data_IF_989986466473
#
_entry.id   IF_989986466473
#
_cell.length_a   1.000
_cell.length_b   1.000
_cell.length_c   1.000
_cell.angle_alpha   90.00
_cell.angle_beta   90.00
_cell.angle_gamma   90.00
#
_symmetry.space_group_name_H-M   'P 1'
#
loop_
_entity.id
_entity.type
_entity.pdbx_description
1 polymer ?
#
# COMPACT_ATOMS: atom_id res chain seq x y z
N UNK A 1 23.43 -9.31 41.57
CA UNK A 1 23.59 -10.03 40.03
C UNK A 1 22.34 -10.75 39.62
N UNK A 2 21.62 -11.13 40.28
CA UNK A 2 20.16 -11.65 39.92
C UNK A 2 19.47 -10.47 39.16
N UNK A 3 19.15 -9.20 39.59
CA UNK A 3 18.33 -8.46 39.38
C UNK A 3 19.14 -7.56 37.89
N UNK A 4 20.24 -7.85 38.00
CA UNK A 4 20.52 -7.13 36.70
C UNK A 4 20.45 -8.36 35.10
N UNK A 5 20.33 -9.43 35.46
CA UNK A 5 20.63 -10.76 34.60
C UNK A 5 18.75 -10.60 34.25
N UNK A 6 17.90 -10.59 35.67
CA UNK A 6 16.05 -10.18 34.67
C UNK A 6 16.10 -9.04 34.11
N UNK A 7 16.65 -7.99 34.06
CA UNK A 7 16.34 -6.69 33.30
C UNK A 7 16.97 -7.19 31.71
N UNK A 8 17.91 -7.69 32.01
CA UNK A 8 18.96 -8.16 30.32
C UNK A 8 17.94 -9.09 29.49
N UNK A 9 17.36 -9.92 30.59
CA UNK A 9 16.15 -10.81 29.30
C UNK A 9 14.91 -9.84 29.05
N UNK A 10 14.35 -9.81 30.59
CA UNK A 10 13.21 -8.73 29.71
C UNK A 10 13.26 -7.49 29.03
N UNK A 11 14.64 -6.72 28.63
CA UNK A 11 15.25 -6.26 27.22
C UNK A 11 14.77 -7.25 26.35
N UNK A 12 15.44 -8.10 26.27
CA UNK A 12 15.88 -9.14 25.27
C UNK A 12 14.60 -9.54 24.42
N UNK A 13 13.60 -9.91 25.48
CA UNK A 13 12.16 -10.31 25.24
C UNK A 13 11.23 -9.44 24.58
N UNK A 14 11.82 -7.85 25.52
CA UNK A 14 11.14 -6.87 24.59
C UNK A 14 11.60 -6.52 23.04
N UNK A 15 12.79 -6.43 22.64
CA UNK A 15 13.32 -6.19 21.95
C UNK A 15 12.93 -7.75 20.62
N UNK A 16 12.66 -8.23 21.07
CA UNK A 16 12.14 -9.51 20.44
C UNK A 16 10.99 -9.41 19.72
N UNK A 17 9.79 -8.83 20.93
CA UNK A 17 8.38 -8.65 20.83
C UNK A 17 8.13 -7.57 20.01
N UNK A 18 9.40 -6.40 19.83
CA UNK A 18 9.10 -5.29 19.07
C UNK A 18 9.68 -6.00 17.61
N UNK A 19 10.47 -6.94 17.40
CA UNK A 19 11.02 -7.14 16.16
C UNK A 19 10.53 -7.69 14.79
N UNK A 20 9.30 -8.87 15.97
CA UNK A 20 8.16 -9.82 15.35
C UNK A 20 7.42 -8.64 14.49
N UNK A 21 6.93 -7.51 14.84
CA UNK A 21 6.01 -6.74 14.12
C UNK A 21 4.72 -6.68 14.25
N UNK A 22 4.47 -5.22 14.24
CA UNK A 22 2.89 -4.87 14.10
C UNK A 22 1.86 -6.17 13.11
N UNK A 23 2.68 -6.76 12.41
CA UNK A 23 1.75 -7.68 11.36
C UNK A 23 0.95 -8.68 12.27
N UNK A 24 1.52 -8.54 13.47
CA UNK A 24 0.98 -9.91 14.64
C UNK A 24 -0.13 -9.08 15.43
N UNK A 25 0.14 -8.00 15.47
CA UNK A 25 -0.67 -7.22 16.89
C UNK A 25 -1.96 -7.16 15.57
N UNK A 26 -3.18 -6.78 16.82
CA UNK A 26 -4.61 -6.55 16.49
C UNK A 26 -4.78 -5.14 16.55
N UNK A 27 -5.16 -4.63 15.59
CA UNK A 27 -5.42 -3.34 15.18
C UNK A 27 -7.09 -3.12 14.75
N UNK A 28 -8.15 -3.05 15.35
CA UNK A 28 -9.25 -3.15 15.19
C UNK A 28 -9.88 -2.11 14.28
N UNK A 29 -9.42 -0.89 13.83
CA UNK A 29 -9.33 0.29 13.38
C UNK A 29 -9.51 -0.13 11.45
N UNK A 30 -8.64 -0.36 11.13
CA UNK A 30 -8.19 -0.15 9.93
C UNK A 30 -8.83 -1.36 8.58
N UNK A 31 -9.13 -2.38 8.68
CA UNK A 31 -9.61 -2.86 8.13
C UNK A 31 -11.37 -3.28 7.53
N UNK A 32 -11.92 -2.83 7.06
CA UNK A 32 -13.32 -3.23 6.87
C UNK A 32 -13.65 -4.63 6.09
N UNK A 33 -14.75 -5.38 7.17
CA UNK A 33 -14.61 -6.69 6.89
C UNK A 33 -13.24 -7.61 7.82
N UNK A 34 -12.58 -7.21 8.69
CA UNK A 34 -11.60 -7.84 9.86
C UNK A 34 -12.51 -7.89 10.55
N UNK A 35 -12.38 -8.76 11.34
CA UNK A 35 -12.69 -9.20 12.76
C UNK A 35 -11.83 -9.70 13.46
N UNK A 36 -11.57 -9.95 14.82
CA UNK A 36 -10.95 -10.79 15.70
C UNK A 36 -10.96 -11.91 15.56
N UNK A 37 -11.70 -12.43 15.04
CA UNK A 37 -12.10 -13.71 15.32
C UNK A 37 -11.20 -14.79 13.59
N UNK A 38 -11.32 -13.75 12.31
CA UNK A 38 -10.66 -13.75 11.46
C UNK A 38 -9.04 -13.92 11.88
N UNK A 39 -8.88 -12.82 12.23
CA UNK A 39 -7.61 -12.63 12.70
C UNK A 39 -6.78 -13.55 13.15
N UNK A 40 -7.47 -14.37 14.16
CA UNK A 40 -7.01 -15.41 15.25
C UNK A 40 -6.75 -16.51 14.58
N UNK A 41 -8.40 -16.87 13.92
CA UNK A 41 -8.27 -18.52 12.76
C UNK A 41 -7.17 -18.28 11.70
N UNK A 42 -6.79 -17.21 10.96
CA UNK A 42 -5.62 -16.62 10.40
C UNK A 42 -3.90 -17.39 11.05
N UNK A 43 -3.75 -16.98 12.04
CA UNK A 43 -2.63 -17.42 12.93
C UNK A 43 -2.80 -19.34 12.65
N UNK A 44 -3.89 -20.17 12.48
CA UNK A 44 -3.85 -21.45 12.51
C UNK A 44 -3.73 -21.79 11.59
N UNK A 45 -3.68 -21.30 10.36
CA UNK A 45 -3.37 -21.54 9.29
C UNK A 45 -2.02 -22.24 8.43
N UNK A 46 -1.88 -23.69 7.71
CA UNK A 46 -1.08 -23.74 7.46
C UNK A 46 -0.30 -23.98 6.22
N UNK A 47 0.66 -23.63 6.05
CA UNK A 47 1.36 -23.38 4.60
C UNK A 47 0.55 -24.04 3.25
N UNK A 48 -0.05 -25.06 3.47
CA UNK A 48 -1.15 -25.44 2.48
C UNK A 48 -2.09 -24.76 2.24
N UNK A 49 -2.85 -24.15 3.18
CA UNK A 49 -4.09 -23.21 3.77
C UNK A 49 -3.39 -21.98 2.98
N UNK A 50 -2.59 -21.39 3.14
CA UNK A 50 -1.94 -19.76 2.89
C UNK A 50 -1.79 -20.16 1.21
N UNK A 51 -0.85 -21.09 0.75
CA UNK A 51 -0.94 -21.42 -1.01
C UNK A 51 -2.35 -21.47 -1.59
N UNK A 52 -3.00 -22.13 -1.11
CA UNK A 52 -4.53 -22.21 -1.58
C UNK A 52 -5.23 -21.16 -1.73
N UNK A 53 -5.07 -20.69 -0.52
CA UNK A 53 -5.98 -19.12 -0.35
C UNK A 53 -5.14 -17.64 -0.80
N UNK A 54 -4.14 -18.00 -1.16
CA UNK A 54 -3.14 -16.75 -2.17
C UNK A 54 -3.94 -16.43 -3.71
N UNK A 55 -4.18 -17.97 -4.38
CA UNK A 55 -5.11 -18.11 -5.68
C UNK A 55 -6.40 -17.78 -5.58
N UNK A 56 -7.02 -17.78 -4.75
CA UNK A 56 -8.66 -17.84 -4.06
C UNK A 56 -9.24 -17.06 -3.64
N UNK A 57 -7.90 -15.49 -2.45
CA UNK A 57 -9.06 -14.48 -1.65
C UNK A 57 -9.11 -13.83 -2.84
N UNK A 58 -9.91 -12.89 -2.59
CA UNK A 58 -10.76 -11.67 -3.52
C UNK A 58 -10.89 -10.13 -2.61
N UNK A 59 -10.85 -10.50 -1.35
CA UNK A 59 -10.68 -9.39 -0.93
C UNK A 59 -9.36 -8.95 0.29
N UNK A 60 -9.24 -7.39 0.09
CA UNK A 60 -8.11 -6.90 0.74
C UNK A 60 -7.57 -7.61 2.15
N UNK A 61 -8.86 -7.56 3.11
CA UNK A 61 -8.42 -8.61 4.38
C UNK A 61 -8.42 -9.40 4.52
N UNK A 62 -8.75 -10.21 3.63
CA UNK A 62 -8.31 -11.79 3.61
C UNK A 62 -6.75 -12.20 2.81
N UNK A 63 -6.41 -11.00 2.08
CA UNK A 63 -5.39 -10.82 1.19
C UNK A 63 -4.24 -10.29 2.77
N UNK A 64 -4.50 -9.58 3.13
CA UNK A 64 -3.82 -9.30 4.42
C UNK A 64 -3.54 -10.37 5.74
N UNK A 65 -4.22 -11.34 5.62
CA UNK A 65 -4.38 -12.42 6.89
C UNK A 65 -3.52 -13.21 6.30
N UNK A 66 -3.13 -13.45 4.81
CA UNK A 66 -2.12 -14.15 4.49
C UNK A 66 -1.06 -13.76 4.89
N UNK A 67 -0.68 -12.83 4.71
CA UNK A 67 0.53 -12.40 5.47
C UNK A 67 0.76 -12.61 7.20
N UNK A 68 -0.50 -12.20 7.63
CA UNK A 68 -0.37 -12.53 8.90
C UNK A 68 -0.10 -14.09 9.19
N UNK A 69 -0.53 -14.92 8.53
CA UNK A 69 -0.57 -16.23 8.98
C UNK A 69 1.23 -17.10 8.29
N UNK A 70 1.76 -16.42 6.82
CA UNK A 70 2.73 -16.30 6.38
C UNK A 70 3.64 -15.95 7.47
N UNK A 71 3.66 -15.39 8.63
CA UNK A 71 4.78 -14.92 8.97
C UNK A 71 5.22 -15.97 10.36
N UNK A 72 4.09 -16.85 10.21
CA UNK A 72 4.86 -18.26 11.30
C UNK A 72 5.58 -18.87 10.55
N UNK A 73 5.68 -18.87 9.31
CA UNK A 73 6.44 -19.71 8.25
C UNK A 73 7.99 -19.16 7.68
N UNK A 74 8.20 -17.99 8.13
CA UNK A 74 9.50 -17.17 7.33
C UNK A 74 10.31 -18.01 7.58
N UNK A 75 10.79 -19.17 8.39
CA UNK A 75 11.93 -19.83 8.38
C UNK A 75 11.93 -21.38 7.85
N UNK A 76 10.41 -21.44 7.30
CA UNK A 76 10.20 -22.87 6.23
C UNK A 76 10.48 -22.56 4.92
N UNK A 77 11.93 -23.24 4.53
CA UNK A 77 12.06 -23.25 2.95
C UNK A 77 11.09 -23.99 2.06
N UNK A 78 10.57 -24.83 2.16
CA UNK A 78 9.51 -25.57 1.41
C UNK A 78 8.66 -24.48 1.19
N UNK A 79 7.78 -23.50 1.71
CA UNK A 79 6.65 -22.93 2.17
C UNK A 79 7.21 -21.65 1.42
N UNK A 80 8.65 -21.36 1.71
CA UNK A 80 9.13 -20.05 0.86
C UNK A 80 9.22 -20.60 -0.39
N UNK A 81 9.71 -21.89 -0.89
CA UNK A 81 9.67 -22.05 -2.37
C UNK A 81 8.07 -22.16 -3.24
N UNK A 82 7.22 -22.64 -2.51
CA UNK A 82 6.23 -23.00 -2.99
C UNK A 82 5.68 -21.69 -3.23
N UNK A 83 5.77 -20.82 -2.46
CA UNK A 83 5.49 -19.20 -2.56
C UNK A 83 6.34 -18.58 -3.93
N UNK A 84 7.42 -18.62 -4.03
CA UNK A 84 8.58 -18.45 -5.40
C UNK A 84 7.71 -19.02 -6.18
N UNK A 85 6.74 -20.12 -6.49
CA UNK A 85 6.29 -20.84 -7.87
C UNK A 85 5.05 -19.83 -8.20
N UNK A 86 4.46 -19.72 -6.70
CA UNK A 86 3.35 -18.63 -7.19
C UNK A 86 3.68 -17.39 -7.43
N UNK A 87 4.73 -16.45 -7.47
CA UNK A 87 5.65 -15.45 -8.11
C UNK A 87 5.70 -15.29 -9.62
N UNK A 88 5.58 -16.81 -10.28
CA UNK A 88 5.18 -17.17 -11.69
C UNK A 88 3.82 -16.79 -11.95
N UNK A 89 2.82 -16.78 -11.76
CA UNK A 89 1.50 -16.56 -11.50
C UNK A 89 0.58 -15.47 -11.73
N UNK A 90 0.75 -15.16 -13.09
CA UNK A 90 0.26 -13.54 -13.68
C UNK A 90 -1.55 -13.60 -13.36
N UNK A 91 -2.27 -14.76 -13.13
CA UNK A 91 -3.53 -14.66 -13.23
C UNK A 91 -3.70 -13.44 -12.28
N UNK A 92 -5.34 -12.44 -12.80
CA UNK A 92 -5.71 -11.45 -12.05
C UNK A 92 -6.73 -11.58 -11.67
N UNK A 93 -7.34 -11.28 -9.94
CA UNK A 93 -8.36 -11.37 -9.11
C UNK A 93 -8.61 -10.11 -8.84
N UNK A 94 -10.16 -9.88 -9.28
CA UNK A 94 -10.58 -9.07 -8.85
C UNK A 94 -11.13 -8.30 -7.31
N UNK A 95 -9.86 -8.12 -6.70
CA UNK A 95 -9.67 -7.59 -5.57
C UNK A 95 -10.79 -6.75 -4.85
N UNK A 96 -11.76 -6.65 -3.84
CA UNK A 96 -12.72 -5.99 -2.88
C UNK A 96 -12.19 -5.33 -1.79
N UNK A 97 -13.49 -4.43 -1.21
CA UNK A 97 -12.92 -3.53 -0.03
C UNK A 97 -11.48 -3.51 0.24
N UNK A 98 -11.34 -2.40 -0.63
CA UNK A 98 -10.05 -2.10 -0.87
C UNK A 98 -9.77 -0.42 0.08
N UNK A 99 -10.37 -0.06 0.47
CA UNK A 99 -11.04 1.23 1.20
C UNK A 99 -9.35 2.07 1.88
N UNK A 100 -8.90 0.76 2.47
CA UNK A 100 -7.52 1.00 2.90
C UNK A 100 -6.41 0.60 2.62
N UNK A 101 -6.24 0.37 1.25
CA UNK A 101 -4.90 -0.03 0.29
C UNK A 101 -4.38 1.15 -0.52
N UNK A 102 -3.54 1.36 -0.73
CA UNK A 102 -2.90 2.58 -1.60
C UNK A 102 -1.58 1.25 -2.39
N UNK A 103 -2.69 1.38 -3.76
CA UNK A 103 -1.47 1.01 -4.32
C UNK A 103 -1.74 2.12 -5.74
N UNK A 104 -0.54 2.96 -5.84
CA UNK A 104 -0.83 4.22 -7.10
C UNK A 104 -1.27 3.42 -8.25
N UNK A 105 -0.62 2.80 -8.97
CA UNK A 105 -1.05 2.34 -10.48
C UNK A 105 -2.44 1.93 -10.60
N UNK A 106 -3.09 1.32 -9.49
CA UNK A 106 -4.17 0.76 -9.44
C UNK A 106 -5.38 1.78 -9.00
N UNK A 107 -5.11 2.91 -8.34
CA UNK A 107 -5.55 4.37 -8.38
C UNK A 107 -5.58 4.78 -9.38
N UNK A 108 -4.67 4.97 -10.46
CA UNK A 108 -4.82 5.96 -11.62
C UNK A 108 -5.45 4.60 -12.67
N UNK A 109 -5.58 3.45 -12.63
CA UNK A 109 -6.23 2.92 -13.30
C UNK A 109 -7.38 2.84 -13.04
N UNK A 110 -8.17 3.50 -12.03
CA UNK A 110 -9.21 3.19 -11.35
C UNK A 110 -9.87 2.08 -10.33
N UNK A 111 -9.03 1.33 -10.47
CA UNK A 111 -9.44 -0.43 -9.46
C UNK A 111 -9.51 0.24 -7.91
N UNK A 112 -9.09 1.12 -7.44
CA UNK A 112 -9.05 1.50 -6.08
C UNK A 112 -9.30 3.50 -5.99
N UNK A 113 -10.11 3.34 -5.07
CA UNK A 113 -10.99 4.98 -4.64
C UNK A 113 -9.96 5.42 -3.88
N UNK A 114 -9.02 6.31 -3.84
CA UNK A 114 -8.06 6.44 -2.85
C UNK A 114 -8.98 7.43 -1.81
N UNK A 115 -8.44 7.24 -0.94
CA UNK A 115 -9.44 7.81 0.50
C UNK A 115 -8.30 8.84 1.48
N UNK A 116 -6.84 9.13 0.71
CA UNK A 116 -6.28 10.03 1.92
C UNK A 116 -5.42 9.15 2.66
N UNK A 117 -6.00 7.80 2.82
CA UNK A 117 -5.45 6.95 4.03
C UNK A 117 -5.41 6.13 3.86
N UNK A 118 -4.45 4.64 4.36
CA UNK A 118 -4.54 3.51 3.75
C UNK A 118 -3.09 2.85 4.15
N UNK A 119 -3.01 1.22 3.78
CA UNK A 119 -1.63 1.25 3.76
C UNK A 119 -0.87 1.05 2.32
N UNK A 120 -0.14 1.90 2.16
CA UNK A 120 0.65 1.70 1.15
C UNK A 120 1.09 0.33 0.57
N UNK A 121 1.34 -0.33 -0.12
CA UNK A 121 1.84 -1.61 -1.36
C UNK A 121 2.54 -1.23 -2.20
N UNK A 122 3.65 -1.78 -2.90
CA UNK A 122 4.18 -1.14 -3.87
C UNK A 122 3.91 -2.19 -5.16
N UNK A 123 3.84 -3.74 -4.31
CA UNK A 123 3.41 -4.79 -5.12
C UNK A 123 1.75 -5.07 -6.19
N UNK A 124 1.35 -5.32 -6.99
CA UNK A 124 0.09 -5.14 -7.50
C UNK A 124 -0.06 -6.57 -7.00
N UNK A 125 -1.26 -6.51 -5.71
CA UNK A 125 -1.95 -7.28 -5.06
C UNK A 125 -2.96 -7.73 -5.98
N UNK A 126 -3.24 -7.53 -6.79
CA UNK A 126 -4.62 -7.71 -7.42
C UNK A 126 -4.36 -9.06 -8.68
N UNK A 127 -2.93 -8.86 -8.44
CA UNK A 127 -2.03 -10.73 -9.10
C UNK A 127 -2.02 -11.43 -7.96
N UNK A 128 -2.03 -12.55 -8.38
CA UNK A 128 -1.62 -13.72 -7.41
C UNK A 128 -0.38 -13.39 -7.26
N UNK A 129 0.61 -13.29 -8.19
CA UNK A 129 2.44 -13.14 -8.42
C UNK A 129 2.53 -11.83 -7.18
N UNK A 130 1.85 -11.30 -7.53
CA UNK A 130 1.63 -9.63 -6.16
C UNK A 130 2.10 -10.14 -5.00
N UNK A 131 0.66 -10.63 -4.91
CA UNK A 131 0.36 -11.30 -3.44
C UNK A 131 1.78 -12.36 -2.69
N UNK A 132 1.78 -13.00 -3.29
CA UNK A 132 3.30 -13.84 -3.48
C UNK A 132 4.78 -13.35 -3.27
N UNK A 133 4.74 -12.14 -4.00
CA UNK A 133 6.24 -11.50 -4.04
C UNK A 133 6.03 -10.76 -2.30
N UNK A 134 4.88 -9.78 -2.55
CA UNK A 134 4.64 -9.00 -0.68
C UNK A 134 4.60 -9.92 0.11
N UNK A 135 4.03 -11.25 0.40
CA UNK A 135 4.34 -12.17 1.27
C UNK A 135 5.99 -12.67 1.63
N UNK A 136 6.63 -12.75 0.05
CA UNK A 136 8.05 -12.94 0.17
C UNK A 136 9.10 -11.90 0.94
N UNK A 137 8.75 -10.71 0.65
CA UNK A 137 9.50 -9.54 0.77
C UNK A 137 9.27 -9.11 2.17
N UNK A 138 8.27 -9.83 3.19
CA UNK A 138 7.95 -9.37 4.13
C UNK A 138 8.52 -10.28 5.11
N UNK A 139 8.44 -11.62 4.51
CA UNK A 139 9.12 -12.43 5.45
C UNK A 139 10.42 -12.59 5.54
N UNK A 140 11.18 -12.30 4.35
CA UNK A 140 12.96 -12.81 4.28
C UNK A 140 13.50 -11.33 4.62
N UNK A 141 12.47 -9.94 4.33
CA UNK A 141 13.05 -9.19 4.41
C UNK A 141 13.76 -8.55 3.46
N UNK A 142 13.66 -8.83 2.29
CA UNK A 142 14.87 -8.66 0.88
C UNK A 142 13.72 -8.44 -0.11
N UNK A 143 14.20 -7.79 -0.82
CA UNK A 143 13.56 -7.17 -2.36
C UNK A 143 14.02 -7.36 -3.61
N UNK A 144 13.41 -8.12 -4.23
CA UNK A 144 14.65 -8.79 -5.44
C UNK A 144 13.86 -7.93 -6.97
N UNK A 145 12.71 -7.15 -6.38
CA UNK A 145 11.83 -6.96 -7.56
C UNK A 145 10.47 -6.19 -7.12
N UNK A 146 9.39 -5.92 -8.04
CA UNK A 146 8.22 -5.32 -7.26
C UNK A 146 7.43 -6.16 -8.67
N UNK A 147 5.91 -6.23 -8.52
CA UNK A 147 5.19 -6.60 -9.42
C UNK A 147 4.22 -5.95 -9.62
N UNK A 148 3.82 -5.52 -10.81
CA UNK A 148 3.09 -4.02 -11.74
C UNK A 148 2.08 -4.41 -12.64
N UNK A 149 0.89 -3.88 -12.58
CA UNK A 149 -0.50 -4.08 -13.51
C UNK A 149 0.66 -4.31 -14.86
N UNK A 150 1.35 -3.86 -15.39
CA UNK A 150 1.84 -4.24 -16.54
C UNK A 150 2.62 -5.05 -16.88
N UNK A 151 3.06 -5.55 -15.14
CA UNK A 151 4.46 -6.75 -15.18
C UNK A 151 4.35 -8.26 -16.34
N UNK A 152 4.70 -8.42 -17.06
CA UNK A 152 5.23 -9.40 -18.35
C UNK A 152 5.30 -10.53 -17.87
N UNK A 153 5.23 -11.77 -18.52
CA UNK A 153 5.40 -13.03 -17.93
C UNK A 153 7.27 -13.09 -17.36
N UNK A 154 7.56 -12.58 -18.67
CA UNK A 154 8.93 -12.28 -18.75
C UNK A 154 9.77 -11.94 -17.11
N UNK A 155 9.20 -10.89 -16.84
CA UNK A 155 9.27 -10.09 -15.38
C UNK A 155 8.83 -11.13 -14.31
N UNK A 156 8.21 -11.77 -14.83
CA UNK A 156 7.47 -12.70 -13.45
C UNK A 156 8.49 -13.72 -13.25
N UNK A 157 9.12 -14.23 -14.53
CA UNK A 157 9.86 -15.11 -14.59
C UNK A 157 11.12 -14.82 -13.95
N UNK A 158 11.76 -13.76 -14.11
CA UNK A 158 13.04 -13.28 -13.73
C UNK A 158 13.02 -12.93 -12.39
N UNK A 159 11.98 -12.42 -11.63
CA UNK A 159 11.98 -11.81 -10.16
C UNK A 159 11.70 -13.68 -9.60
N UNK A 160 11.08 -14.96 -10.11
CA UNK A 160 11.48 -16.27 -9.37
C UNK A 160 12.43 -16.55 -9.55
N UNK A 161 13.53 -15.98 -10.55
CA UNK A 161 14.42 -17.15 -10.98
C UNK A 161 15.67 -16.12 -9.47
N UNK A 162 15.40 -14.79 -9.70
CA UNK A 162 16.25 -14.25 -8.04
C UNK A 162 15.67 -14.53 -6.97
N UNK A 163 14.43 -14.80 -6.84
CA UNK A 163 14.04 -15.66 -5.38
C UNK A 163 14.57 -16.99 -5.09
N UNK A 164 14.52 -17.69 -6.30
CA UNK A 164 15.16 -19.22 -6.21
C UNK A 164 16.86 -19.21 -6.06
N UNK A 165 17.20 -18.17 -6.46
CA UNK A 165 19.38 -17.87 -6.28
C UNK A 165 19.18 -17.06 -4.87
N UNK A 166 18.43 -16.30 -4.52
CA UNK A 166 18.43 -16.42 -2.87
C UNK A 166 18.14 -17.43 -1.94
N UNK A 167 17.60 -18.19 -1.97
CA UNK A 167 17.20 -19.56 -1.36
C UNK A 167 18.40 -20.51 -1.38
N UNK A 168 19.01 -20.70 -2.56
CA UNK A 168 20.15 -21.39 -2.81
C UNK A 168 21.27 -20.89 -2.48
N UNK A 169 21.22 -19.83 -1.79
CA UNK A 169 22.60 -19.01 -1.07
C UNK A 169 23.28 -18.20 -1.95
N UNK A 170 22.78 -17.81 -3.43
CA UNK A 170 23.43 -17.28 -4.27
C UNK A 170 23.00 -15.75 -3.19
N UNK A 171 24.38 -14.92 -3.79
CA UNK A 171 24.06 -13.06 -3.82
C UNK A 171 23.25 -12.44 -5.06
N UNK A 172 22.22 -12.10 -4.64
CA UNK A 172 21.40 -11.65 -5.41
C UNK A 172 21.50 -10.15 -5.21
N UNK A 173 21.29 -9.15 -6.25
CA UNK A 173 21.70 -7.90 -5.96
C UNK A 173 19.67 -7.37 -5.78
N UNK A 174 20.02 -6.43 -4.50
CA UNK A 174 18.56 -5.87 -4.04
C UNK A 174 18.14 -5.05 -4.89
N UNK A 175 16.71 -5.19 -5.13
CA UNK A 175 15.99 -4.11 -6.11
C UNK A 175 16.03 -3.03 -5.46
N UNK A 176 16.68 -2.03 -6.67
CA UNK A 176 16.30 -0.13 -6.03
C UNK A 176 15.01 0.05 -6.84
N UNK A 177 14.17 0.77 -6.11
CA UNK A 177 13.31 1.82 -6.31
C UNK A 177 13.76 2.93 -6.60
N UNK A 178 13.57 3.35 -7.95
CA UNK A 178 14.14 4.59 -8.69
C UNK A 178 13.26 5.48 -8.78
N UNK A 179 11.98 5.78 -8.13
CA UNK A 179 11.47 6.75 -7.21
C UNK A 179 11.58 6.78 -6.25
N UNK A 180 12.54 5.61 -5.15
CA UNK A 180 12.43 5.43 -3.97
C UNK A 180 12.89 6.79 -3.48
N UNK A 181 12.68 7.71 -2.85
CA UNK A 181 13.61 8.97 -1.89
C UNK A 181 13.95 8.59 -0.85
N UNK A 182 15.20 8.76 -0.78
CA UNK A 182 16.45 8.82 0.27
C UNK A 182 15.97 9.21 1.60
N UNK A 183 15.12 10.21 1.39
CA UNK A 183 14.63 11.60 2.50
C UNK A 183 13.61 11.10 3.36
N UNK A 184 13.64 11.23 4.72
CA UNK A 184 12.56 11.47 5.89
C UNK A 184 11.45 12.60 5.25
N UNK A 185 10.08 11.85 5.68
CA UNK A 185 9.44 13.31 5.03
C UNK A 185 7.88 12.38 4.30
N UNK A 186 7.18 12.91 3.81
CA UNK A 186 6.12 12.74 2.38
C UNK A 186 7.02 11.30 1.48
N UNK A 187 7.95 10.59 2.74
CA UNK A 187 8.29 8.97 1.20
C UNK A 187 7.48 8.67 0.77
N UNK A 188 6.02 8.38 1.15
CA UNK A 188 5.04 7.72 0.61
C UNK A 188 4.70 8.14 -1.21
N UNK A 189 4.80 9.74 -1.08
CA UNK A 189 4.37 10.46 -2.33
C UNK A 189 5.46 11.09 -3.46
N UNK A 190 6.84 10.84 -2.89
CA UNK A 190 7.95 11.22 -4.11
C UNK A 190 7.73 11.07 -5.24
N UNK A 191 6.68 10.06 -5.65
CA UNK A 191 6.94 9.01 -6.98
C UNK A 191 6.20 10.23 -7.85
N UNK A 192 6.80 10.58 -9.14
CA UNK A 192 6.08 10.94 -10.19
C UNK A 192 4.65 10.53 -10.45
N UNK A 193 4.49 8.94 -10.20
CA UNK A 193 3.69 7.90 -10.39
C UNK A 193 2.48 8.20 -8.72
N UNK A 194 3.31 8.41 -7.91
CA UNK A 194 2.00 8.93 -7.15
C UNK A 194 1.24 10.22 -6.42
N UNK A 195 2.55 11.05 -7.83
CA UNK A 195 1.56 12.50 -8.20
C UNK A 195 0.83 12.01 -9.32
N UNK A 196 0.92 11.82 -10.12
CA UNK A 196 -0.07 11.05 -11.29
C UNK A 196 -1.59 10.47 -10.56
N UNK A 197 -1.41 9.77 -9.62
CA UNK A 197 -2.43 9.01 -8.92
C UNK A 197 -3.02 9.73 -8.60
N UNK A 198 -2.49 10.81 -7.97
CA UNK A 198 -3.57 11.69 -6.63
C UNK A 198 -4.32 13.18 -7.76
N UNK A 199 -3.61 13.03 -8.80
CA UNK A 199 -4.44 14.02 -9.46
C UNK A 199 -5.38 12.84 -10.59
N UNK A 200 -5.85 11.45 -10.83
CA UNK A 200 -6.56 10.91 -11.19
C UNK A 200 -7.26 10.43 -10.29
N UNK A 201 -7.05 10.41 -9.33
CA UNK A 201 -7.48 10.32 -7.79
C UNK A 201 -8.84 11.62 -7.60
N UNK A 202 -9.00 12.87 -8.42
CA UNK A 202 -9.87 13.70 -8.31
C UNK A 202 -11.17 13.45 -8.62
N UNK A 203 -10.78 12.18 -10.22
CA UNK A 203 -12.00 12.24 -11.08
C UNK A 203 -13.66 12.41 -10.49
N UNK A 204 -14.05 12.81 -10.82
CA UNK A 204 -15.42 12.77 -10.41
C UNK A 204 -16.00 10.89 -10.69
N UNK A 205 -16.75 10.62 -9.59
CA UNK A 205 -17.59 9.21 -9.53
C UNK A 205 -18.64 8.88 -8.89
N UNK A 206 -19.37 7.93 -9.48
CA UNK A 206 -20.60 7.87 -8.77
C UNK A 206 -20.48 7.40 -7.18
N UNK A 207 -19.44 6.31 -7.08
CA UNK A 207 -18.86 6.04 -5.60
C UNK A 207 -18.15 7.06 -4.69
N UNK A 208 -17.52 7.74 -5.36
CA UNK A 208 -17.26 9.31 -4.39
C UNK A 208 -18.53 10.16 -4.43
N UNK A 209 -19.31 10.27 -4.68
CA UNK A 209 -20.38 10.83 -4.17
C UNK A 209 -21.38 10.22 -3.28
N UNK A 210 -21.70 8.70 -3.47
CA UNK A 210 -21.78 8.06 -2.70
C UNK A 210 -21.73 8.19 -0.96
N UNK A 211 -20.15 7.82 -1.62
CA UNK A 211 -19.35 7.54 -0.10
C UNK A 211 -19.82 8.95 0.39
N UNK A 212 -19.45 10.22 -0.06
CA UNK A 212 -19.75 11.36 0.67
C UNK A 212 -20.95 11.30 1.15
N UNK A 213 -22.32 10.99 0.67
CA UNK A 213 -23.63 11.03 1.04
C UNK A 213 -23.72 10.34 2.20
N UNK A 214 -23.14 8.90 1.95
CA UNK A 214 -23.18 8.02 3.23
C UNK A 214 -21.86 8.80 4.88
N UNK A 215 -21.21 9.34 4.07
CA UNK A 215 -20.62 9.23 5.63
C UNK A 215 -20.98 10.77 5.93
N UNK A 216 -21.53 12.01 5.52
CA UNK A 216 -22.35 12.64 5.63
C UNK A 216 -23.88 12.84 6.67
N UNK A 217 -24.35 11.50 6.09
CA UNK A 217 -25.42 11.08 6.65
C UNK A 217 -25.15 10.19 7.83
N UNK A 218 -24.07 9.54 8.57
CA UNK A 218 -23.80 8.60 9.19
C UNK A 218 -23.28 9.04 10.27
N UNK A 219 -22.43 10.21 10.15
CA UNK A 219 -21.30 10.91 10.87
C UNK A 219 -22.09 11.97 11.69
N UNK A 220 -22.61 12.90 10.58
CA UNK A 220 -22.83 14.68 11.10
C UNK A 220 -24.86 14.72 10.65
N UNK A 221 -25.23 13.94 9.90
CA UNK A 221 -26.43 13.59 9.88
C UNK A 221 -26.85 14.89 9.23
N UNK A 222 -26.17 15.44 7.84
CA UNK A 222 -26.38 15.97 6.78
C UNK A 222 -26.71 15.52 5.65
N UNK A 223 -27.63 15.96 4.95
CA UNK A 223 -28.08 15.43 3.71
C UNK A 223 -27.05 15.98 2.31
N UNK A 224 -25.88 17.51 2.77
CA UNK A 224 -25.32 17.89 1.86
C UNK A 224 -24.16 18.33 2.61
N UNK A 225 -23.21 18.76 1.91
CA UNK A 225 -21.86 19.17 2.04
C UNK A 225 -22.08 20.69 2.51
N UNK A 226 -22.07 21.41 3.85
CA UNK A 226 -21.79 22.56 4.34
C UNK A 226 -20.98 23.45 3.50
N UNK A 227 -21.50 24.82 3.70
CA UNK A 227 -21.26 26.01 2.60
C UNK A 227 -19.90 26.47 3.24
N UNK A 228 -20.17 26.40 5.04
CA UNK A 228 -19.00 27.07 5.39
C UNK A 228 -17.72 26.38 5.89
N UNK A 229 -16.35 27.12 5.18
CA UNK A 229 -15.25 26.92 5.20
C UNK A 229 -15.18 26.47 6.32
N UNK A 230 -13.77 25.52 6.44
CA UNK A 230 -13.53 24.70 7.45
C UNK A 230 -14.19 23.99 8.39
N UNK A 231 -15.34 23.60 7.79
CA UNK A 231 -16.25 22.45 8.61
C UNK A 231 -15.67 21.23 8.54
N UNK A 232 -16.09 20.16 9.79
CA UNK A 232 -15.38 19.18 10.08
C UNK A 232 -15.81 17.82 9.33
N UNK A 233 -17.25 18.02 8.64
CA UNK A 233 -17.67 17.55 7.56
C UNK A 233 -17.17 17.41 6.10
N UNK A 234 -16.19 18.31 5.81
CA UNK A 234 -14.91 18.62 4.49
C UNK A 234 -14.82 17.36 4.24
N UNK A 235 -14.25 16.76 5.79
CA UNK A 235 -13.59 15.23 5.35
C UNK A 235 -14.30 14.27 5.36
N UNK A 236 -15.91 14.31 4.71
CA UNK A 236 -16.19 13.48 4.16
C UNK A 236 -16.14 13.22 2.64
N UNK A 237 -15.51 14.46 2.25
CA UNK A 237 -15.23 14.37 0.38
C UNK A 237 -13.59 13.71 0.41
N UNK A 238 -13.62 12.78 0.26
CA UNK A 238 -12.49 11.97 -0.13
C UNK A 238 -11.36 13.16 -1.04
N UNK A 239 -11.73 13.65 -1.88
CA UNK A 239 -10.87 14.50 -2.13
C UNK A 239 -10.46 15.75 -1.45
N UNK A 240 -10.38 16.04 -0.41
CA UNK A 240 -10.06 16.73 0.25
C UNK A 240 -8.28 16.49 1.08
N UNK A 241 -8.07 15.37 1.06
CA UNK A 241 -6.77 14.45 1.42
C UNK A 241 -6.18 15.13 0.22
N UNK A 242 -6.58 14.88 -1.03
CA UNK A 242 -6.03 14.55 -2.38
C UNK A 242 -5.48 16.11 -2.72
N UNK A 243 -6.43 17.17 -3.11
CA UNK A 243 -5.86 18.63 -2.55
C UNK A 243 -4.76 18.93 -1.51
N UNK A 244 -4.73 18.26 -0.44
CA UNK A 244 -3.78 18.84 0.55
C UNK A 244 -2.34 18.11 -0.18
N UNK A 245 -2.56 17.05 -0.27
CA UNK A 245 -0.89 16.52 -0.96
C UNK A 245 -0.91 17.18 -1.88
N UNK A 246 -1.23 17.50 -2.99
CA UNK A 246 -1.28 18.32 -4.22
C UNK A 246 -0.73 19.39 -3.77
N UNK A 247 -1.21 20.30 -2.47
CA UNK A 247 -0.92 21.43 -2.51
C UNK A 247 0.48 21.68 -1.93
N UNK A 248 0.83 20.50 -1.18
CA UNK A 248 1.95 20.02 0.01
C UNK A 248 3.07 19.73 -0.90
N UNK A 249 3.09 19.09 -2.04
CA UNK A 249 4.01 18.86 -3.07
C UNK A 249 3.95 19.55 -3.96
N UNK A 250 3.47 20.54 -4.54
CA UNK A 250 3.55 21.44 -5.25
C UNK A 250 4.10 23.03 -4.89
N UNK A 251 4.32 22.87 -3.68
CA UNK A 251 4.39 23.99 -2.36
C UNK A 251 3.69 24.90 -2.59
N UNK A 252 2.50 25.04 -3.27
CA UNK A 252 1.07 25.60 -2.86
C UNK A 252 0.10 25.25 -1.72
N UNK A 253 0.08 26.09 -0.48
CA UNK A 253 -0.22 25.31 0.24
C UNK A 253 -2.02 26.35 0.44
N UNK A 254 -2.34 26.70 -0.50
CA UNK A 254 -3.73 27.66 -0.92
C UNK A 254 -5.10 26.23 -1.66
N UNK A 255 -6.05 26.44 -0.38
CA UNK A 255 -6.65 25.54 -1.81
C UNK A 255 -7.25 26.62 -2.01
N UNK A 256 -7.28 26.38 -3.65
CA UNK A 256 -7.95 26.78 -4.53
C UNK A 256 -9.27 25.77 -5.10
N UNK A 257 -10.58 26.31 -4.81
CA UNK A 257 -11.60 25.36 -5.88
C UNK A 257 -11.26 25.45 -7.59
N UNK A 258 -10.54 26.04 -8.18
CA UNK A 258 -10.32 26.33 -9.56
C UNK A 258 -9.60 25.59 -10.05
N UNK A 259 -8.63 24.54 -9.65
CA UNK A 259 -7.92 23.70 -9.63
C UNK A 259 -8.52 22.34 -9.19
N UNK A 260 -9.98 22.44 -10.01
CA UNK A 260 -10.46 20.64 -9.95
C UNK A 260 -10.08 20.00 -10.99
N UNK A 261 -10.48 18.68 -11.29
CA UNK A 261 -9.52 17.40 -11.59
C UNK A 261 -9.24 18.00 -13.33
N UNK A 262 -10.08 18.74 -14.16
CA UNK A 262 -9.65 19.29 -15.12
C UNK A 262 -8.73 20.12 -15.21
N UNK A 263 -8.42 21.32 -14.32
CA UNK A 263 -7.38 21.90 -14.31
C UNK A 263 -5.66 20.97 -13.94
N UNK A 264 -5.75 20.16 -13.04
CA UNK A 264 -5.06 19.27 -12.39
C UNK A 264 -4.20 18.52 -13.62
N UNK A 265 -5.28 17.72 -14.32
CA UNK A 265 -5.29 17.08 -15.78
C UNK A 265 -4.24 17.70 -16.22
N UNK A 266 -4.83 18.51 -16.82
CA UNK A 266 -3.95 19.89 -17.77
C UNK A 266 -2.71 20.24 -17.50
N UNK A 267 -2.54 20.69 -16.00
CA UNK A 267 -1.18 20.87 -15.52
C UNK A 267 -0.28 19.94 -15.53
N UNK A 268 -0.34 18.47 -15.35
CA UNK A 268 0.23 17.53 -15.45
C UNK A 268 0.66 17.07 -16.71
N UNK A 269 -0.27 17.54 -17.79
CA UNK A 269 0.27 17.04 -19.27
C UNK A 269 1.34 18.08 -19.85
N UNK A 270 1.40 18.96 -19.34
CA UNK A 270 1.70 19.83 -19.76
C UNK A 270 3.43 20.42 -18.87
N UNK A 271 3.31 19.98 -17.69
CA UNK A 271 4.69 19.98 -16.81
C UNK A 271 5.04 18.87 -16.68
N UNK A 272 4.78 17.70 -16.85
CA UNK A 272 5.21 15.92 -16.52
C UNK A 272 6.72 15.64 -16.88
N UNK A 273 7.05 15.96 -17.89
CA UNK A 273 8.17 15.93 -18.54
C UNK A 273 9.32 17.12 -18.05
N UNK A 274 9.21 17.95 -17.20
CA UNK A 274 9.71 18.91 -16.50
C UNK A 274 9.64 18.67 -15.50
N UNK A 275 8.79 17.77 -14.64
CA UNK A 275 8.72 17.89 -13.16
C UNK A 275 10.28 17.50 -12.38
N UNK A 276 11.03 18.13 -10.96
CA UNK A 276 12.30 17.95 -10.70
C UNK A 276 11.47 17.47 -9.10
N UNK A 277 12.11 16.61 -8.56
CA UNK A 277 11.99 16.98 -6.53
C UNK A 277 12.95 17.95 -5.88
N UNK A 278 12.78 18.90 -5.75
CA UNK A 278 13.14 19.49 -5.00
C UNK A 278 13.59 19.03 -3.99
N UNK A 279 14.96 18.66 -3.14
CA UNK A 279 15.09 18.02 -2.12
C UNK A 279 15.43 19.04 -1.10
N UNK A 280 15.65 20.20 -1.31
CA UNK A 280 15.78 21.52 -0.45
C UNK A 280 14.29 21.99 0.43
N UNK A 281 13.87 22.32 -0.62
CA UNK A 281 11.84 22.41 -0.29
C UNK A 281 11.20 21.10 -0.34
N UNK A 282 11.68 20.15 -0.45
CA UNK A 282 10.26 18.89 -0.57
C UNK A 282 8.96 19.02 -1.16
N UNK A 283 9.51 19.48 -2.14
CA UNK A 283 8.70 19.78 -2.81
C UNK A 283 8.95 19.10 -4.98
N UNK A 284 7.91 19.12 -5.88
CA UNK A 284 7.85 18.75 -7.45
C UNK A 284 8.34 20.68 -7.86
N UNK A 285 8.96 20.88 -8.46
CA UNK A 285 9.18 21.95 -9.09
C UNK A 285 9.40 21.56 -10.58
N UNK A 286 8.65 22.59 -11.75
CA UNK A 286 8.61 22.97 -13.23
C UNK A 286 9.64 23.47 -13.34
N UNK A 287 11.01 22.65 -14.28
CA UNK A 287 11.91 22.94 -14.76
C UNK A 287 11.83 23.69 -15.57
N UNK A 288 12.48 25.28 -15.94
CA UNK A 288 11.85 25.99 -16.79
C UNK A 288 13.46 25.52 -18.31
#
# INVERSE_FOLDING_TARGET
MIKKILLIIVVFLYIKANAEGILLSWSPTDLTGMTKEKFDNAKKWTTKDILSKNLETTTWPDTYLLLVAAMQYKDDKDFIKDLIKQVGNNSEVKLQLTSRLIIWERITHGDILFEGKGMQIDDDLFKVAGRANFILRNITKHNFGLIFINSTVNDLTSLQTKWSEYIDGKKVEEYKNPFESKEKGLDEIKSLSAFEALIYSLKPSIEKETLTKTCLKKIYNLDEMPKEKGSSASYCNPDTYTFSFLGVLTGDKTYDEKKNYEWWLKWWEENKEKLTWNKEKGIFEVVK
#
